data_IF_794080804698
#
_entry.id   IF_794080804698
#
_cell.length_a   1.000
_cell.length_b   1.000
_cell.length_c   1.000
_cell.angle_alpha   90.00
_cell.angle_beta   90.00
_cell.angle_gamma   90.00
#
_symmetry.space_group_name_H-M   'P 1'
#
loop_
_entity.id
_entity.type
_entity.pdbx_description
1 polymer ?
#
# COMPACT_ATOMS: atom_id res chain seq x y z
N UNK A 1 -4.57 3.23 21.59
CA UNK A 1 -5.43 3.95 20.76
C UNK A 1 -4.76 3.95 19.26
N UNK A 2 -5.52 3.79 17.92
CA UNK A 2 -4.83 3.70 16.99
C UNK A 2 -4.79 4.90 16.24
N UNK A 3 -3.62 5.13 15.39
CA UNK A 3 -3.67 6.22 14.48
C UNK A 3 -4.41 5.30 13.34
N UNK A 4 -5.75 6.42 13.00
CA UNK A 4 -6.60 5.95 11.88
C UNK A 4 -6.53 6.78 10.86
N UNK A 5 -5.61 7.06 9.84
CA UNK A 5 -5.57 7.48 8.52
C UNK A 5 -6.75 7.33 7.14
N UNK A 6 -7.43 8.00 6.61
CA UNK A 6 -8.44 7.46 5.72
C UNK A 6 -7.80 8.77 4.30
N UNK A 7 -7.75 7.55 3.31
CA UNK A 7 -7.43 8.04 1.98
C UNK A 7 -8.58 8.99 1.30
N UNK A 8 -8.50 10.18 0.80
CA UNK A 8 -9.80 11.09 0.45
C UNK A 8 -10.23 10.66 -0.43
N UNK A 9 -9.69 9.52 -1.80
CA UNK A 9 -10.10 9.33 -2.81
C UNK A 9 -10.12 7.91 -3.15
N UNK A 10 -10.52 7.36 -3.79
CA UNK A 10 -10.32 5.67 -4.72
C UNK A 10 -8.73 5.44 -5.43
N UNK A 11 -8.04 6.67 -6.07
CA UNK A 11 -7.21 6.82 -6.43
C UNK A 11 -6.13 6.68 -4.87
N UNK A 12 -5.67 5.70 -4.91
CA UNK A 12 -4.31 5.55 -3.25
C UNK A 12 -2.96 6.31 -3.76
N UNK A 13 -2.79 6.10 -5.03
CA UNK A 13 -1.54 7.17 -5.48
C UNK A 13 -1.90 8.36 -5.79
N UNK A 14 -2.74 9.13 -5.91
CA UNK A 14 -3.10 10.50 -6.55
C UNK A 14 -4.33 11.05 -5.18
N UNK A 15 -3.76 10.97 -3.74
CA UNK A 15 -4.75 11.33 -2.72
C UNK A 15 -3.97 12.04 -1.87
N UNK A 16 -4.76 12.45 -1.25
CA UNK A 16 -4.68 13.04 0.37
C UNK A 16 -4.98 11.52 1.26
N UNK A 17 -4.29 11.91 2.25
CA UNK A 17 -4.49 10.67 4.00
C UNK A 17 -4.92 11.67 4.56
N UNK A 18 -5.99 11.66 5.45
CA UNK A 18 -6.29 12.38 6.87
C UNK A 18 -6.56 11.84 7.76
N UNK A 19 -6.33 12.50 9.03
CA UNK A 19 -6.47 12.20 10.19
C UNK A 19 -7.64 11.94 11.21
N UNK A 20 -8.30 12.12 12.32
CA UNK A 20 -9.33 11.85 12.95
C UNK A 20 -9.78 13.36 13.02
N UNK A 21 -9.06 13.97 13.19
CA UNK A 21 -9.06 15.33 13.67
C UNK A 21 -8.79 16.08 12.13
N UNK A 22 -9.29 15.54 10.82
CA UNK A 22 -9.29 15.96 9.69
C UNK A 22 -7.83 16.62 8.88
N UNK A 23 -6.44 17.09 9.50
CA UNK A 23 -5.49 16.95 9.27
C UNK A 23 -5.22 16.33 7.84
N UNK A 24 -4.19 16.73 7.21
CA UNK A 24 -3.47 15.87 5.75
C UNK A 24 -2.19 15.41 6.28
N UNK A 25 -1.99 14.38 6.91
CA UNK A 25 -0.56 13.50 7.09
C UNK A 25 -0.16 13.19 6.34
N UNK A 26 -0.23 12.78 5.10
CA UNK A 26 0.25 12.80 3.95
C UNK A 26 -0.44 13.09 2.32
N UNK A 27 0.04 13.25 1.92
CA UNK A 27 -0.12 13.25 0.07
C UNK A 27 0.76 12.35 -0.62
N UNK A 28 -0.41 11.80 -1.24
CA UNK A 28 0.41 10.70 -2.53
C UNK A 28 0.24 11.55 -4.30
N UNK A 29 1.33 11.77 -4.86
CA UNK A 29 1.26 11.87 -6.35
C UNK A 29 1.60 10.79 -7.33
N UNK A 30 1.38 10.82 -8.08
CA UNK A 30 1.75 9.41 -9.24
C UNK A 30 2.19 10.20 -10.62
N UNK A 31 3.41 10.56 -11.51
CA UNK A 31 3.91 10.75 -12.37
C UNK A 31 3.49 9.43 -13.31
N UNK A 32 2.39 9.31 -14.52
CA UNK A 32 2.49 8.16 -15.65
C UNK A 32 3.33 8.61 -16.63
N UNK A 33 3.21 7.45 -17.43
CA UNK A 33 3.45 7.98 -19.45
C UNK A 33 3.56 6.49 -20.18
N UNK A 34 3.89 6.84 -21.26
CA UNK A 34 3.44 5.41 -22.10
C UNK A 34 3.67 4.14 -21.80
N UNK A 35 4.44 3.93 -20.86
CA UNK A 35 5.07 2.70 -20.29
C UNK A 35 4.03 2.70 -18.65
N UNK A 36 3.36 3.22 -18.51
CA UNK A 36 2.35 2.97 -16.99
C UNK A 36 3.39 4.13 -16.20
N UNK A 37 2.69 3.88 -14.68
CA UNK A 37 3.27 4.59 -13.65
C UNK A 37 4.79 4.77 -13.78
N UNK A 38 5.35 6.17 -13.23
CA UNK A 38 6.55 6.22 -13.30
C UNK A 38 7.41 6.43 -11.62
N UNK A 39 6.61 7.73 -10.88
CA UNK A 39 7.27 8.01 -9.46
C UNK A 39 5.49 8.21 -8.79
N UNK A 40 5.98 7.63 -8.10
CA UNK A 40 4.74 8.14 -6.99
C UNK A 40 5.20 8.49 -5.67
N UNK A 41 5.17 10.00 -5.66
CA UNK A 41 6.01 10.67 -4.78
C UNK A 41 4.84 10.68 -3.01
N UNK A 42 5.39 10.30 -1.77
CA UNK A 42 4.50 11.08 -0.91
C UNK A 42 5.29 11.77 0.51
N UNK A 43 4.32 12.82 0.17
CA UNK A 43 4.74 14.01 1.11
C UNK A 43 3.75 14.28 2.57
N UNK A 44 4.23 14.95 3.45
CA UNK A 44 4.10 15.24 4.62
C UNK A 44 4.34 16.93 4.26
N UNK A 45 3.56 17.41 5.52
CA UNK A 45 3.33 18.95 6.18
C UNK A 45 4.70 19.38 5.49
N UNK A 46 6.12 18.66 6.13
CA UNK A 46 7.20 19.21 6.06
C UNK A 46 8.06 19.21 4.77
N UNK A 47 7.16 18.36 3.81
CA UNK A 47 7.81 18.25 2.51
C UNK A 47 7.64 17.25 2.11
N UNK A 48 8.33 16.44 0.80
CA UNK A 48 8.43 15.15 0.21
C UNK A 48 9.36 14.25 0.87
N UNK A 49 8.78 13.29 1.75
CA UNK A 49 9.44 12.03 2.02
C UNK A 49 9.95 10.95 1.96
N UNK A 50 8.83 10.38 0.78
CA UNK A 50 9.54 9.49 0.27
C UNK A 50 8.82 9.52 -1.13
N UNK A 51 9.74 8.53 -1.99
CA UNK A 51 9.21 8.03 -3.54
C UNK A 51 9.05 6.46 -3.84
N UNK A 52 8.38 5.95 -4.43
CA UNK A 52 8.37 4.67 -5.12
C UNK A 52 8.42 5.11 -6.81
N UNK A 53 9.66 4.53 -7.18
CA UNK A 53 9.99 4.57 -8.33
C UNK A 53 9.52 3.14 -8.77
N UNK A 54 8.76 3.34 -9.62
CA UNK A 54 8.21 2.14 -10.29
C UNK A 54 8.30 1.31 -11.05
N UNK A 55 9.41 1.85 -12.09
CA UNK A 55 10.59 1.20 -13.30
C UNK A 55 11.37 1.12 -12.97
N UNK A 56 12.36 1.51 -11.90
CA UNK A 56 13.16 1.63 -10.99
C UNK A 56 13.32 0.36 -10.25
N UNK A 57 11.87 0.10 -9.71
CA UNK A 57 11.66 -0.95 -8.88
C UNK A 57 12.57 -0.58 -7.08
N UNK A 58 12.16 0.61 -6.62
CA UNK A 58 13.11 1.37 -5.58
C UNK A 58 11.72 2.32 -4.94
N UNK A 59 12.26 1.65 -3.68
CA UNK A 59 11.40 3.13 -2.65
C UNK A 59 12.68 4.27 -2.34
N UNK A 60 12.44 5.17 -2.28
CA UNK A 60 13.97 6.17 -1.83
C UNK A 60 12.61 6.06 -0.80
N UNK A 61 13.32 6.48 0.55
CA UNK A 61 13.11 6.79 2.02
C UNK A 61 14.44 7.45 2.67
N UNK A 62 13.84 8.93 3.15
CA UNK A 62 14.84 9.92 3.73
C UNK A 62 16.17 9.81 2.71
N UNK A 63 15.61 10.35 1.19
CA UNK A 63 17.20 10.38 0.54
C UNK A 63 17.66 9.11 0.45
N UNK A 64 17.45 7.58 0.84
CA UNK A 64 18.48 6.72 1.17
C UNK A 64 17.29 5.65 -0.21
N UNK A 65 17.92 5.34 -1.72
CA UNK A 65 17.58 4.28 -2.38
C UNK A 65 17.43 3.01 -1.90
N UNK A 66 16.29 2.05 -2.20
CA UNK A 66 16.59 0.92 -1.82
C UNK A 66 16.28 0.45 -2.90
N UNK A 67 16.25 -1.22 -3.39
CA UNK A 67 15.31 -1.89 -4.26
C UNK A 67 14.62 -2.34 -3.82
N UNK A 68 13.26 -3.15 -4.13
CA UNK A 68 12.48 -3.76 -4.01
C UNK A 68 13.06 -5.34 -3.66
N UNK A 69 13.95 -5.73 -4.64
CA UNK A 69 14.78 -7.30 -3.98
C UNK A 69 15.31 -7.16 -3.04
N UNK A 70 15.93 -6.07 -2.31
CA UNK A 70 16.30 -6.29 -1.16
C UNK A 70 15.78 -5.61 -0.08
N UNK A 71 14.33 -5.00 -0.02
CA UNK A 71 13.72 -4.79 0.58
C UNK A 71 12.49 -5.92 0.72
N UNK A 72 12.25 -7.07 -0.03
CA UNK A 72 11.43 -7.97 -0.41
C UNK A 72 11.54 -9.58 -0.46
N UNK A 73 11.34 -10.26 0.65
CA UNK A 73 11.73 -11.23 0.40
C UNK A 73 10.50 -11.97 -0.11
N UNK A 74 10.32 -13.56 -0.71
CA UNK A 74 9.43 -14.41 -0.71
C UNK A 74 9.31 -15.32 0.26
N UNK A 75 7.91 -15.22 1.15
CA UNK A 75 8.22 -16.14 2.30
C UNK A 75 7.26 -17.20 1.64
N UNK A 76 7.45 -18.55 2.45
CA UNK A 76 6.68 -19.77 1.64
C UNK A 76 6.83 -20.37 0.85
N UNK A 77 5.96 -21.35 0.49
CA UNK A 77 6.22 -22.19 -0.75
C UNK A 77 5.83 -21.73 -2.10
N UNK A 78 6.18 -22.21 -3.39
CA UNK A 78 5.70 -21.74 -4.66
C UNK A 78 4.79 -20.74 -4.85
N UNK A 79 3.78 -21.41 -4.31
CA UNK A 79 2.27 -20.60 -4.73
C UNK A 79 1.97 -19.53 -3.38
N UNK A 80 2.70 -19.25 -2.75
CA UNK A 80 2.76 -18.47 -1.94
C UNK A 80 2.56 -16.69 -2.17
N UNK A 81 1.39 -15.80 -1.99
CA UNK A 81 1.26 -14.55 -2.75
C UNK A 81 1.58 -14.03 -1.30
N UNK A 82 2.15 -14.56 -0.37
CA UNK A 82 2.54 -13.75 0.96
C UNK A 82 4.20 -12.53 1.00
N UNK A 83 4.31 -12.31 1.31
CA UNK A 83 5.54 -11.61 0.79
C UNK A 83 6.24 -10.71 2.85
N UNK A 84 7.48 -11.05 2.63
CA UNK A 84 7.85 -10.09 3.68
C UNK A 84 9.22 -9.23 2.88
N UNK A 85 8.21 -7.82 4.25
CA UNK A 85 9.40 -6.46 3.49
C UNK A 85 9.96 -6.17 4.85
N UNK A 86 11.49 -5.96 4.49
CA UNK A 86 12.25 -5.82 5.54
C UNK A 86 12.67 -4.11 5.86
N UNK A 87 12.58 -3.99 6.51
CA UNK A 87 12.90 -1.96 6.82
C UNK A 87 14.15 -2.38 8.18
N UNK A 88 14.91 -2.04 8.12
CA UNK A 88 16.02 -1.70 9.49
C UNK A 88 16.44 -3.12 9.73
N UNK A 89 16.60 -4.21 9.19
CA UNK A 89 16.21 -5.25 10.83
C UNK A 89 15.08 -5.63 11.05
N UNK A 90 13.88 -5.25 10.76
CA UNK A 90 12.39 -5.20 11.25
C UNK A 90 11.40 -5.85 10.14
N UNK A 91 11.56 -7.01 9.73
CA UNK A 91 11.06 -7.95 8.76
C UNK A 91 9.48 -7.78 9.14
N UNK A 92 8.51 -7.52 8.42
CA UNK A 92 7.43 -7.57 8.06
C UNK A 92 6.77 -8.56 7.22
N UNK A 93 5.48 -9.16 7.63
CA UNK A 93 4.89 -9.90 6.63
C UNK A 93 3.68 -8.99 6.47
N UNK A 94 3.79 -8.68 5.07
CA UNK A 94 2.09 -8.24 4.12
C UNK A 94 1.53 -9.24 3.33
N UNK A 95 0.07 -9.80 4.23
CA UNK A 95 -0.63 -10.41 4.04
C UNK A 95 -2.31 -9.81 4.07
N UNK A 96 -2.60 -10.48 2.41
CA UNK A 96 -4.27 -9.77 1.98
C UNK A 96 -4.74 -11.01 2.59
N UNK A 97 -6.27 -10.26 3.17
CA UNK A 97 -7.52 -11.43 3.71
C UNK A 97 -8.41 -11.09 2.73
N UNK A 98 -8.38 -11.95 1.98
CA UNK A 98 -10.13 -11.81 1.04
C UNK A 98 -11.54 -12.24 1.89
N UNK A 99 -11.35 -12.83 2.81
CA UNK A 99 -13.04 -12.54 4.35
C UNK A 99 -12.79 -11.32 4.33
N UNK A 100 -11.70 -10.54 5.19
CA UNK A 100 -11.85 -9.11 5.29
C UNK A 100 -11.83 -8.09 5.02
N UNK A 101 -11.41 -8.47 3.87
CA UNK A 101 -10.71 -7.44 2.38
C UNK A 101 -9.72 -6.28 2.61
N UNK A 102 -8.69 -6.76 3.70
CA UNK A 102 -7.93 -6.10 4.21
C UNK A 102 -6.45 -6.49 4.41
N UNK A 103 -5.51 -5.66 3.98
CA UNK A 103 -4.13 -6.60 4.15
C UNK A 103 -3.50 -6.07 5.45
N UNK A 104 -2.52 -6.64 6.28
CA UNK A 104 -2.24 -6.81 7.28
C UNK A 104 -0.41 -6.87 7.24
N UNK A 105 0.32 -5.80 7.59
CA UNK A 105 1.28 -5.93 7.76
C UNK A 105 2.08 -6.18 9.31
N UNK A 106 2.43 -7.69 9.81
CA UNK A 106 2.49 -8.11 11.01
C UNK A 106 3.62 -8.21 10.92
N UNK A 107 4.74 -7.83 12.11
CA UNK A 107 6.03 -7.83 12.36
C UNK A 107 5.90 -9.05 12.41
N UNK A 108 7.10 -10.08 12.07
CA UNK A 108 7.82 -11.31 12.32
C UNK A 108 8.40 -11.45 13.58
N UNK A 109 8.79 -10.29 14.09
CA UNK A 109 9.55 -9.96 15.56
C UNK A 109 8.85 -9.18 16.08
N UNK A 110 9.08 -9.31 17.60
CA UNK A 110 8.39 -8.20 18.31
C UNK A 110 6.91 -8.32 18.83
N UNK A 111 6.10 -7.70 19.22
CA UNK A 111 4.92 -7.31 19.45
C UNK A 111 3.85 -7.17 18.45
N UNK A 112 2.80 -8.61 18.22
CA UNK A 112 1.84 -8.69 17.56
C UNK A 112 1.09 -7.28 17.85
N UNK A 113 0.38 -6.83 18.50
CA UNK A 113 0.15 -5.14 18.76
C UNK A 113 0.40 -3.98 17.89
N UNK A 114 1.85 -4.26 17.36
CA UNK A 114 2.06 -3.37 16.38
C UNK A 114 2.01 -4.14 15.02
N UNK A 115 0.94 -4.72 14.49
CA UNK A 115 0.66 -5.04 13.23
C UNK A 115 -0.34 -3.40 12.87
N UNK A 116 -0.02 -3.73 11.01
CA UNK A 116 -0.73 -1.97 10.82
C UNK A 116 -1.87 -2.84 9.91
N UNK A 117 -2.87 -2.04 10.31
CA UNK A 117 -3.24 -2.80 9.03
C UNK A 117 -4.28 -2.07 8.35
N UNK A 118 -4.38 -1.90 6.95
CA UNK A 118 -4.86 -1.42 5.58
C UNK A 118 -6.32 -2.13 5.61
N UNK A 119 -7.34 -1.34 5.05
CA UNK A 119 -9.13 -1.02 4.23
C UNK A 119 -9.28 -0.91 2.83
N UNK A 120 -9.19 -1.57 1.96
CA UNK A 120 -9.36 -1.21 1.04
C UNK A 120 -11.04 -0.51 0.97
N UNK A 121 -11.31 0.54 -0.37
CA UNK A 121 -12.08 0.92 -0.73
C UNK A 121 -13.12 -0.17 -1.21
N UNK A 122 -14.42 0.26 -0.75
CA UNK A 122 -15.24 -0.62 -1.11
C UNK A 122 -16.42 0.53 -1.96
N UNK A 123 -16.95 -0.52 -3.03
CA UNK A 123 -18.00 0.78 -3.49
C UNK A 123 -19.14 -0.14 -3.42
N UNK A 124 -20.34 0.90 -2.52
CA UNK A 124 -21.92 0.40 -2.17
C UNK A 124 -22.70 0.51 -3.44
N UNK A 125 -23.44 -0.18 -3.89
CA UNK A 125 -24.63 0.21 -4.42
C UNK A 125 -25.71 1.13 -4.17
N UNK A 126 -26.03 1.37 -2.48
CA UNK A 126 -26.99 2.11 -2.43
C UNK A 126 -26.38 3.03 -1.54
N UNK A 127 -25.05 3.16 -0.76
CA UNK A 127 -24.64 4.00 -0.11
C UNK A 127 -23.48 4.63 -0.16
N UNK A 128 -22.43 5.40 0.26
CA UNK A 128 -21.35 6.35 0.19
C UNK A 128 -20.41 5.25 0.35
N UNK A 129 -19.32 4.93 -0.77
CA UNK A 129 -18.51 3.94 -0.66
C UNK A 129 -17.37 3.82 0.67
N UNK A 130 -17.13 2.44 0.88
CA UNK A 130 -16.53 2.78 2.02
C UNK A 130 -14.65 3.22 1.56
N UNK A 131 -13.84 4.08 2.34
CA UNK A 131 -12.69 5.03 1.78
C UNK A 131 -11.81 3.84 2.74
N UNK A 132 -10.67 3.93 1.58
CA UNK A 132 -9.31 3.46 1.75
C UNK A 132 -9.04 3.46 3.59
N UNK A 133 -8.42 2.74 4.20
CA UNK A 133 -7.99 3.57 5.62
C UNK A 133 -6.83 2.54 6.16
N UNK A 134 -5.57 3.34 6.72
CA UNK A 134 -4.41 2.44 7.06
C UNK A 134 -4.67 3.23 8.84
N UNK A 135 -4.08 2.00 9.76
CA UNK A 135 -4.85 1.90 11.43
C UNK A 135 -3.08 1.65 11.55
N UNK A 136 -2.34 2.80 11.89
CA UNK A 136 -0.80 2.50 12.44
C UNK A 136 -1.40 2.42 14.15
N UNK A 137 -0.82 1.39 14.86
CA UNK A 137 -0.35 1.25 16.35
C UNK A 137 0.03 2.51 16.37
N UNK A 138 -0.63 2.86 17.75
CA UNK A 138 0.30 4.30 18.62
C UNK A 138 1.61 4.07 19.35
N UNK A 139 2.20 3.05 19.14
CA UNK A 139 3.77 2.80 19.75
C UNK A 139 4.35 2.77 18.49
N UNK A 140 4.11 2.99 17.21
CA UNK A 140 4.59 3.22 16.19
C UNK A 140 5.41 4.58 16.29
N UNK A 141 6.04 5.06 16.88
CA UNK A 141 6.22 6.32 16.60
C UNK A 141 7.56 6.27 15.56
N UNK A 142 8.35 5.94 15.07
CA UNK A 142 9.31 6.12 14.10
C UNK A 142 8.58 6.48 12.77
N UNK A 143 8.81 7.13 12.43
CA UNK A 143 8.04 7.89 11.01
C UNK A 143 8.68 7.59 9.46
N UNK A 144 9.88 7.00 10.14
CA UNK A 144 10.21 6.58 8.49
C UNK A 144 9.93 5.12 8.55
N UNK A 145 9.87 4.30 9.59
CA UNK A 145 9.03 2.98 9.39
C UNK A 145 7.74 2.95 9.57
N UNK A 146 6.70 4.54 9.63
CA UNK A 146 5.42 4.08 8.92
C UNK A 146 5.22 4.54 7.81
N UNK A 147 6.75 5.15 7.34
CA UNK A 147 6.57 5.94 5.64
C UNK A 147 6.89 4.53 4.99
N UNK A 148 7.84 3.53 5.31
CA UNK A 148 8.15 2.37 4.59
C UNK A 148 6.58 1.52 4.94
N UNK A 149 5.55 1.33 5.31
CA UNK A 149 4.84 0.75 5.90
C UNK A 149 3.94 0.93 4.62
N UNK A 150 3.64 2.32 4.65
CA UNK A 150 2.68 3.38 4.12
C UNK A 150 2.94 2.72 2.72
N UNK A 151 4.35 2.73 2.22
CA UNK A 151 4.84 2.55 0.88
C UNK A 151 4.36 1.03 0.45
N UNK A 152 5.06 0.53 0.96
CA UNK A 152 4.68 -1.25 1.23
C UNK A 152 3.38 -1.32 1.18
N UNK A 153 2.42 -1.26 2.04
CA UNK A 153 1.15 -1.32 1.52
C UNK A 153 0.25 -0.56 0.15
N UNK A 154 0.82 0.73 -0.09
CA UNK A 154 0.62 1.51 -1.40
C UNK A 154 0.85 0.34 -2.81
N UNK A 155 1.84 -0.13 -2.27
CA UNK A 155 2.79 -0.88 -3.51
C UNK A 155 2.07 -2.11 -4.09
N UNK A 156 1.72 -2.86 -2.58
CA UNK A 156 0.88 -4.37 -2.85
C UNK A 156 -0.52 -4.49 -2.85
N UNK A 157 -1.13 -2.88 -2.61
CA UNK A 157 -2.85 -3.05 -3.04
C UNK A 157 -2.76 -2.53 -4.74
N UNK A 158 -1.35 -1.86 -4.88
CA UNK A 158 -1.99 -1.37 -6.45
C UNK A 158 -1.50 -2.53 -7.13
N UNK A 159 -0.73 -3.61 -6.79
CA UNK A 159 -0.37 -4.94 -7.63
C UNK A 159 -1.25 -5.93 -7.12
N UNK A 160 -2.00 -5.50 -6.61
CA UNK A 160 -3.55 -6.34 -6.17
C UNK A 160 -4.39 -6.05 -7.49
N UNK A 161 -4.54 -4.34 -7.34
CA UNK A 161 -5.46 -4.07 -8.24
C UNK A 161 -5.44 -4.18 -9.79
N UNK A 162 -3.78 -4.07 -9.97
CA UNK A 162 -3.84 -4.05 -11.20
C UNK A 162 -3.84 -5.88 -11.64
N UNK A 163 -3.55 -6.47 -11.00
CA UNK A 163 -3.92 -8.04 -11.34
C UNK A 163 -5.62 -8.26 -11.23
N UNK A 164 -6.66 -7.48 -10.56
CA UNK A 164 -7.62 -8.02 -11.14
C UNK A 164 -8.24 -7.35 -12.24
N UNK A 165 -7.84 -5.95 -12.03
CA UNK A 165 -7.90 -5.22 -13.44
C UNK A 165 -7.50 -6.12 -15.10
N UNK A 166 -6.62 -6.77 -14.56
CA UNK A 166 -6.01 -7.75 -15.51
C UNK A 166 -6.77 -9.10 -15.52
N UNK A 167 -7.01 -9.65 -15.27
CA UNK A 167 -7.54 -11.05 -14.75
C UNK A 167 -9.57 -10.50 -15.52
N UNK A 168 -10.21 -9.44 -15.01
CA UNK A 168 -11.44 -8.94 -15.08
C UNK A 168 -11.41 -8.66 -16.86
N UNK A 169 -10.24 -7.97 -17.55
CA UNK A 169 -10.24 -7.58 -19.02
C UNK A 169 -10.01 -8.94 -19.79
N UNK A 170 -9.17 -9.77 -19.11
CA UNK A 170 -8.81 -11.18 -20.15
C UNK A 170 -10.46 -12.04 -20.00
N UNK A 171 -10.98 -12.02 -19.05
CA UNK A 171 -12.44 -12.84 -18.87
C UNK A 171 -13.76 -12.03 -19.70
N UNK A 172 -13.25 -10.67 -20.11
CA UNK A 172 -14.23 -9.69 -20.65
C UNK A 172 -13.99 -10.44 -22.02
N UNK A 173 -12.69 -10.45 -22.98
CA UNK A 173 -12.36 -10.17 -23.76
C UNK A 173 -12.67 -11.94 -24.27
N UNK A 174 -12.85 -13.05 -23.41
CA UNK A 174 -13.15 -14.39 -24.03
C UNK A 174 -14.37 -14.76 -23.84
N UNK A 175 -15.34 -13.25 -23.10
CA UNK A 175 -16.73 -13.72 -23.44
C UNK A 175 -17.50 -13.17 -24.24
N UNK A 176 -16.85 -12.47 -25.17
CA UNK A 176 -16.65 -11.65 -26.31
C UNK A 176 -16.49 -11.95 -27.50
N UNK A 177 -15.60 -13.07 -27.56
CA UNK A 177 -15.45 -14.32 -28.56
C UNK A 177 -16.30 -15.49 -28.75
N UNK A 178 -16.94 -15.83 -27.82
CA UNK A 178 -18.04 -17.10 -27.62
C UNK A 178 -19.32 -16.51 -27.78
N UNK A 179 -19.47 -15.75 -28.27
CA UNK A 179 -20.91 -14.90 -28.49
C UNK A 179 -20.65 -14.81 -30.32
#
# INVERSE_FOLDING_TARGET
>A
MTLALTFADKKLLDTAVIGPDGAVHYTTTTTSGLRGRKITTVGAASGIIGFINWRDKTFVINGVPRSWDDLKSRSGGLFSSEREWNWANRPFKLQYHDSHQELLATPLAGNIADTVRFTTSHPHLFHDNDRAMIYFPYQMQDEIERMFILMAVLHTETHRQDEQARVARNAAITSSTAS
#
